data_IF_791633601888
#
_entry.id   IF_791633601888
#
_cell.length_a   1.000
_cell.length_b   1.000
_cell.length_c   1.000
_cell.angle_alpha   90.00
_cell.angle_beta   90.00
_cell.angle_gamma   90.00
#
_symmetry.space_group_name_H-M   'P 1'
#
loop_
_entity.id
_entity.type
_entity.pdbx_description
1 polymer ?
#
# COMPACT_ATOMS: atom_id res chain seq x y z
N UNK A 1 -4.23 -0.34 3.08
CA UNK A 1 -4.34 -0.73 4.35
C UNK A 1 -4.58 0.86 5.30
N UNK A 2 -5.46 0.99 5.97
CA UNK A 2 -6.21 2.29 6.58
C UNK A 2 -5.04 2.52 7.69
N UNK A 3 -4.38 2.00 8.26
CA UNK A 3 -3.36 1.74 9.89
C UNK A 3 -2.07 2.98 9.24
N UNK A 4 -1.56 2.27 7.71
CA UNK A 4 -0.16 2.63 7.11
C UNK A 4 0.01 3.34 5.60
N UNK A 5 -1.32 3.21 5.61
CA UNK A 5 -1.31 4.37 4.12
C UNK A 5 -2.29 5.75 4.70
N UNK A 6 -1.72 6.82 4.37
CA UNK A 6 -2.76 7.65 4.39
C UNK A 6 -3.71 8.39 3.64
N UNK A 7 -3.48 8.07 2.18
CA UNK A 7 -4.79 7.68 1.28
C UNK A 7 -5.88 6.71 1.66
N UNK A 8 -5.76 5.61 2.38
CA UNK A 8 -6.73 4.80 3.00
C UNK A 8 -7.46 5.25 4.05
N UNK A 9 -6.62 5.90 5.25
CA UNK A 9 -7.14 6.30 6.23
C UNK A 9 -8.36 7.53 6.05
N UNK A 10 -7.79 8.20 4.72
CA UNK A 10 -8.49 8.98 4.60
C UNK A 10 -9.54 9.26 3.78
N UNK A 11 -9.52 7.74 2.73
CA UNK A 11 -10.37 7.57 2.05
C UNK A 11 -12.26 6.76 2.98
N UNK A 12 -11.93 6.10 4.26
CA UNK A 12 -12.08 5.74 5.26
C UNK A 12 -13.15 6.42 6.02
N UNK A 13 -12.72 7.91 6.65
CA UNK A 13 -12.56 8.89 7.32
C UNK A 13 -13.84 9.71 6.42
N UNK A 14 -13.62 9.78 5.32
CA UNK A 14 -14.48 10.68 4.46
C UNK A 14 -15.65 9.73 4.14
N UNK A 15 -15.88 8.14 3.92
CA UNK A 15 -16.71 7.63 4.04
C UNK A 15 -17.55 7.55 5.68
N UNK A 16 -16.89 7.51 6.40
CA UNK A 16 -17.63 8.03 8.15
C UNK A 16 -18.06 8.85 8.20
N UNK A 17 -17.60 10.09 7.81
CA UNK A 17 -17.81 11.57 7.99
C UNK A 17 -19.02 11.83 7.34
N UNK A 18 -19.35 11.62 5.67
CA UNK A 18 -20.21 12.15 5.14
C UNK A 18 -20.98 10.99 4.63
N UNK A 19 -22.50 10.61 5.06
CA UNK A 19 -23.13 10.11 5.13
C UNK A 19 -23.66 10.06 3.48
N UNK A 20 -24.04 11.32 3.21
CA UNK A 20 -24.11 12.23 1.56
C UNK A 20 -23.41 10.76 0.30
N UNK A 21 -22.05 10.89 1.38
CA UNK A 21 -21.24 10.20 0.13
C UNK A 21 -21.18 9.36 -0.19
N UNK A 22 -21.55 8.02 0.90
CA UNK A 22 -22.44 6.85 0.99
C UNK A 22 -23.54 6.47 0.38
N UNK A 23 -24.56 7.51 0.16
CA UNK A 23 -25.59 7.82 -0.52
C UNK A 23 -25.76 7.69 -1.65
N UNK A 24 -24.50 7.99 -2.17
CA UNK A 24 -24.03 8.89 -3.41
C UNK A 24 -23.80 7.52 -4.79
N UNK A 25 -22.78 6.69 -3.38
CA UNK A 25 -22.31 5.52 -4.19
C UNK A 25 -23.12 4.21 -3.94
N UNK A 26 -23.83 4.21 -3.28
CA UNK A 26 -24.90 3.53 -2.47
C UNK A 26 -24.27 2.28 -1.67
N UNK A 27 -23.53 2.98 -1.14
CA UNK A 27 -22.62 2.22 -0.22
C UNK A 27 -23.24 2.12 1.52
N UNK A 28 -23.62 0.98 2.19
CA UNK A 28 -24.03 0.92 3.60
C UNK A 28 -23.06 0.87 4.26
N UNK A 29 -23.99 1.68 5.46
CA UNK A 29 -23.39 1.48 7.06
C UNK A 29 -22.85 0.45 7.18
N UNK A 30 -23.39 -0.52 6.87
CA UNK A 30 -22.49 -1.90 7.92
C UNK A 30 -21.35 -2.14 6.95
N UNK A 31 -20.94 -1.40 5.88
CA UNK A 31 -19.82 -1.60 4.58
C UNK A 31 -18.39 -0.78 5.58
N UNK A 32 -19.37 0.17 6.18
CA UNK A 32 -17.99 1.06 6.86
C UNK A 32 -17.72 1.44 7.81
N UNK A 33 -19.36 2.12 8.48
CA UNK A 33 -19.16 1.96 10.08
C UNK A 33 -18.37 1.07 11.04
N UNK A 34 -18.23 0.00 10.82
CA UNK A 34 -17.79 -1.33 11.57
C UNK A 34 -16.34 -1.18 11.79
N UNK A 35 -15.87 -0.93 10.55
CA UNK A 35 -14.65 -1.08 10.16
C UNK A 35 -13.76 -0.02 10.64
N UNK A 36 -12.76 -0.29 11.88
CA UNK A 36 -11.35 0.88 12.21
C UNK A 36 -10.38 0.03 11.92
N UNK A 37 -9.47 1.26 11.86
CA UNK A 37 -7.66 0.51 11.17
C UNK A 37 -6.96 -0.12 12.30
N UNK A 38 -6.77 -1.48 11.65
CA UNK A 38 -6.50 -2.42 12.22
C UNK A 38 -4.52 -2.17 12.28
N UNK A 39 -3.95 -2.09 13.21
CA UNK A 39 -2.53 -2.09 13.49
C UNK A 39 -2.19 -3.42 12.89
N UNK A 40 -1.36 -3.47 12.00
CA UNK A 40 -0.79 -4.16 11.46
C UNK A 40 1.09 -4.09 11.67
N UNK A 41 2.01 -3.04 11.41
CA UNK A 41 3.10 -2.77 11.87
C UNK A 41 3.19 -1.89 12.89
N UNK A 42 4.47 -1.83 13.76
CA UNK A 42 4.91 -0.55 14.56
C UNK A 42 6.08 -0.30 14.18
N UNK A 43 6.41 1.00 14.59
CA UNK A 43 7.86 1.80 14.21
C UNK A 43 8.13 2.31 15.69
N UNK A 44 9.33 2.58 15.77
CA UNK A 44 9.31 3.64 17.20
C UNK A 44 8.59 4.91 16.97
N UNK A 45 8.55 5.67 15.65
CA UNK A 45 8.38 6.85 15.74
C UNK A 45 7.29 7.20 15.31
N UNK A 46 6.09 6.50 14.37
CA UNK A 46 4.53 6.60 14.03
C UNK A 46 3.62 5.53 14.91
N UNK A 47 4.24 4.50 15.77
CA UNK A 47 3.47 3.94 16.34
C UNK A 47 2.87 2.53 15.65
N UNK A 48 1.97 1.57 15.95
CA UNK A 48 1.00 1.21 15.41
C UNK A 48 0.14 1.56 14.49
N UNK A 49 -0.22 3.04 14.27
CA UNK A 49 -1.40 3.27 13.16
C UNK A 49 -0.39 5.04 12.74
N UNK A 50 0.68 4.56 11.83
CA UNK A 50 0.91 5.43 11.30
C UNK A 50 0.89 7.04 10.52
N UNK A 51 -0.40 5.96 9.55
CA UNK A 51 -1.59 7.12 8.87
C UNK A 51 -2.33 7.95 9.95
N UNK A 52 -2.94 7.42 10.63
CA UNK A 52 -3.13 7.80 11.67
C UNK A 52 -3.06 9.17 12.15
N UNK A 53 -1.55 9.03 12.40
CA UNK A 53 -0.63 10.06 13.56
C UNK A 53 -0.28 10.87 12.60
N UNK A 54 -0.21 10.37 10.96
CA UNK A 54 0.15 11.10 9.76
C UNK A 54 -0.85 12.21 9.69
N UNK A 55 -1.85 12.01 9.49
CA UNK A 55 -3.05 12.67 9.59
C UNK A 55 -3.19 13.91 10.62
N UNK A 56 -3.03 13.36 11.90
CA UNK A 56 -3.59 14.16 12.75
C UNK A 56 -2.35 15.29 13.23
N UNK A 57 -0.98 14.79 12.60
CA UNK A 57 0.12 15.88 12.40
C UNK A 57 0.03 16.98 11.12
N UNK A 58 -0.42 16.78 10.48
CA UNK A 58 -0.29 17.27 8.82
C UNK A 58 -1.86 18.06 8.91
N UNK A 59 -2.46 17.97 9.78
CA UNK A 59 -4.40 18.32 9.99
C UNK A 59 -4.80 18.26 8.77
N UNK A 60 -4.64 16.93 8.15
CA UNK A 60 -5.51 16.61 6.92
C UNK A 60 -7.11 16.45 6.96
N UNK A 61 -7.94 17.02 5.94
CA UNK A 61 -9.16 17.03 5.81
C UNK A 61 -10.09 16.77 4.98
N UNK A 62 -9.40 16.14 3.85
CA UNK A 62 -9.91 15.56 2.97
C UNK A 62 -9.00 14.42 2.03
N UNK A 63 -9.84 13.83 1.29
CA UNK A 63 -8.69 12.94 0.11
C UNK A 63 -8.51 13.77 -0.87
N UNK A 64 -9.04 15.36 -1.01
CA UNK A 64 -9.06 15.77 -1.75
C UNK A 64 -7.43 16.49 -1.99
N UNK A 65 -6.46 16.86 -0.56
CA UNK A 65 -5.50 17.28 -0.33
C UNK A 65 -4.19 16.35 -0.44
N UNK A 66 -4.05 16.36 -1.97
CA UNK A 66 -3.31 15.18 -2.38
C UNK A 66 -1.89 16.06 -2.44
N UNK A 67 -1.36 16.94 -2.02
CA UNK A 67 -0.04 17.35 -1.83
C UNK A 67 0.19 16.97 -0.44
N UNK A 68 -0.19 17.05 0.75
CA UNK A 68 -0.52 16.93 2.26
C UNK A 68 -0.53 15.43 2.14
N UNK A 69 -1.56 14.71 1.55
CA UNK A 69 -1.60 12.83 1.27
C UNK A 69 -0.17 12.29 0.71
N UNK A 70 0.73 12.83 -0.21
CA UNK A 70 1.62 12.79 -1.06
C UNK A 70 2.80 12.85 0.32
N UNK A 71 2.76 13.99 0.92
CA UNK A 71 4.16 14.23 1.69
C UNK A 71 3.63 13.07 3.13
N UNK A 72 2.58 12.98 3.88
CA UNK A 72 1.92 11.73 4.66
C UNK A 72 2.92 10.20 4.42
N UNK A 73 2.20 9.90 2.74
CA UNK A 73 2.74 8.70 2.37
C UNK A 73 3.99 9.00 2.06
N UNK A 74 5.10 9.64 2.02
CA UNK A 74 6.73 9.47 1.80
C UNK A 74 7.11 9.41 3.17
N UNK A 75 6.40 9.86 4.29
CA UNK A 75 6.75 9.91 5.54
C UNK A 75 7.14 8.40 6.50
N UNK A 76 5.71 8.01 6.11
CA UNK A 76 4.90 7.13 6.66
C UNK A 76 5.98 5.39 6.17
N UNK A 77 5.91 5.99 4.40
CA UNK A 77 6.19 4.54 3.94
C UNK A 77 7.24 3.99 4.10
N UNK A 78 8.28 4.92 3.86
CA UNK A 78 9.55 4.39 3.80
C UNK A 78 10.08 3.96 5.42
N UNK A 79 9.74 4.58 6.05
CA UNK A 79 9.88 4.35 7.83
C UNK A 79 9.40 3.00 8.00
N UNK A 80 8.02 2.66 7.38
CA UNK A 80 7.00 1.83 8.11
C UNK A 80 8.16 0.21 7.39
N UNK A 81 8.55 0.78 5.83
CA UNK A 81 9.47 -0.57 5.45
C UNK A 81 10.93 -0.53 5.99
N UNK A 82 11.46 0.36 6.43
CA UNK A 82 13.19 -0.01 6.69
C UNK A 82 13.22 -0.17 8.10
N UNK A 83 11.83 0.50 8.97
CA UNK A 83 12.34 0.56 10.51
C UNK A 83 11.04 -0.33 11.27
N UNK A 84 10.02 -0.46 10.24
CA UNK A 84 8.75 -1.44 11.04
C UNK A 84 9.12 -2.57 11.05
N UNK A 85 8.37 -3.25 11.94
CA UNK A 85 8.26 -4.40 12.90
C UNK A 85 6.90 -4.99 12.26
N UNK A 86 6.39 -5.99 12.12
CA UNK A 86 5.03 -6.98 12.27
C UNK A 86 4.63 -7.43 13.55
N UNK A 87 3.29 -6.76 13.93
CA UNK A 87 2.93 -7.01 14.85
C UNK A 87 1.82 -7.88 15.04
N UNK A 88 1.59 -8.93 13.65
CA UNK A 88 0.44 -9.66 13.47
C UNK A 88 0.37 -10.59 12.30
N UNK A 89 0.09 -11.96 12.67
CA UNK A 89 0.51 -12.97 11.79
C UNK A 89 1.42 -13.89 12.34
N UNK A 90 1.97 -14.80 11.06
CA UNK A 90 2.82 -15.86 11.77
C UNK A 90 4.65 -15.07 11.68
N UNK A 91 4.62 -13.75 11.42
CA UNK A 91 5.90 -13.18 11.35
C UNK A 91 5.89 -11.85 12.04
N UNK A 92 5.35 -12.18 13.14
CA UNK A 92 5.56 -11.16 14.66
C UNK A 92 6.79 -10.66 15.31
N UNK A 93 7.13 -9.74 15.24
CA UNK A 93 8.82 -9.31 15.80
C UNK A 93 9.18 -9.31 14.94
N UNK A 94 9.28 -9.80 13.82
CA UNK A 94 10.32 -9.46 12.32
C UNK A 94 10.05 -7.95 11.94
N UNK A 95 11.34 -7.49 11.30
CA UNK A 95 11.38 -6.39 9.97
C UNK A 95 10.24 -6.96 9.08
N UNK A 96 9.43 -5.93 8.78
CA UNK A 96 8.96 -6.14 7.48
C UNK A 96 9.63 -5.98 6.31
N UNK A 97 10.90 -5.60 6.25
CA UNK A 97 11.77 -5.23 5.31
C UNK A 97 12.22 -7.27 4.65
N UNK A 98 11.94 -7.74 5.74
CA UNK A 98 12.02 -9.73 6.28
C UNK A 98 11.00 -10.58 6.06
N UNK A 99 10.20 -9.58 6.21
CA UNK A 99 8.56 -10.47 6.11
C UNK A 99 8.26 -10.73 5.39
N UNK A 100 8.09 -9.34 4.31
CA UNK A 100 7.59 -9.12 2.99
C UNK A 100 7.92 -10.07 2.05
N UNK A 101 9.03 -10.36 1.95
CA UNK A 101 9.32 -11.81 0.83
C UNK A 101 8.98 -12.63 1.34
N UNK A 102 8.92 -13.48 2.62
CA UNK A 102 8.12 -14.87 2.90
C UNK A 102 6.62 -14.51 2.96
N UNK A 103 5.95 -13.39 3.55
CA UNK A 103 4.36 -13.28 3.01
C UNK A 103 4.22 -13.66 1.33
N UNK A 104 4.78 -12.92 0.37
CA UNK A 104 4.84 -12.59 -0.86
C UNK A 104 4.78 -14.42 -1.24
N UNK A 105 6.27 -15.20 -0.81
CA UNK A 105 6.22 -16.70 -1.19
C UNK A 105 5.19 -17.59 -0.57
N UNK A 106 4.24 -16.95 0.64
CA UNK A 106 3.43 -17.84 1.05
C UNK A 106 1.85 -17.69 0.67
N UNK A 107 1.95 -16.33 0.55
CA UNK A 107 0.70 -16.31 -0.61
C UNK A 107 0.49 -16.65 -1.89
N UNK A 108 1.90 -16.86 -2.70
CA UNK A 108 1.82 -17.67 -4.01
C UNK A 108 1.52 -19.34 -3.77
N UNK A 109 2.29 -19.84 -2.79
CA UNK A 109 2.13 -21.54 -2.73
C UNK A 109 0.51 -20.93 -2.38
N UNK A 110 0.11 -20.66 -1.67
CA UNK A 110 -1.03 -20.81 -1.16
C UNK A 110 -1.85 -20.58 -2.08
N UNK A 111 -1.81 -19.87 -3.29
CA UNK A 111 -3.18 -19.77 -4.32
C UNK A 111 -3.73 -18.38 -3.79
N UNK A 112 -2.98 -17.56 -2.95
CA UNK A 112 -3.98 -16.31 -2.69
C UNK A 112 -3.61 -14.71 -3.46
N UNK A 113 -2.14 -15.23 -3.98
CA UNK A 113 -1.86 -13.94 -5.05
C UNK A 113 -1.33 -14.78 -5.93
N UNK A 114 -1.15 -13.46 -6.92
CA UNK A 114 -0.78 -13.92 -8.33
C UNK A 114 0.35 -12.96 -8.72
N UNK A 115 1.78 -13.31 -9.37
CA UNK A 115 2.49 -12.47 -9.78
C UNK A 115 1.90 -11.70 -11.18
N UNK A 116 2.13 -10.34 -11.01
CA UNK A 116 1.55 -9.10 -12.25
C UNK A 116 2.80 -8.12 -11.91
N UNK A 117 3.13 -7.82 -13.39
CA UNK A 117 4.11 -7.26 -13.80
C UNK A 117 3.41 -5.72 -14.29
N UNK A 118 4.10 -4.74 -14.33
CA UNK A 118 3.53 -4.01 -15.04
C UNK A 118 4.49 -2.59 -15.84
N UNK A 119 4.88 -1.83 -16.25
CA UNK A 119 5.52 -1.09 -16.73
C UNK A 119 5.56 0.41 -15.83
N UNK A 120 6.37 0.96 -15.35
CA UNK A 120 6.88 1.68 -14.23
C UNK A 120 6.11 3.18 -14.93
N UNK A 121 6.34 3.06 -15.56
CA UNK A 121 5.60 4.33 -16.80
C UNK A 121 5.23 4.09 -18.23
N UNK A 122 4.44 4.67 -18.65
CA UNK A 122 3.63 4.80 -20.09
C UNK A 122 4.70 4.54 -21.03
N UNK A 123 4.99 3.80 -21.92
CA UNK A 123 6.55 3.24 -22.82
C UNK A 123 5.47 3.68 -24.37
N UNK A 124 6.35 4.40 -25.40
CA UNK A 124 5.12 3.78 -26.26
C UNK A 124 6.30 3.04 -27.10
N UNK A 125 6.15 2.71 -28.11
CA UNK A 125 6.32 1.67 -29.44
C UNK A 125 6.86 2.28 -30.19
N UNK A 126 7.55 2.36 -31.42
CA UNK A 126 8.16 3.44 -32.56
C UNK A 126 7.28 3.19 -33.32
N UNK A 127 6.13 2.01 -33.37
CA UNK A 127 4.73 1.91 -34.18
C UNK A 127 3.99 2.78 -34.08
N UNK A 128 3.79 3.01 -32.47
CA UNK A 128 3.02 4.02 -31.78
C UNK A 128 1.90 3.34 -30.92
N UNK A 129 2.75 2.59 -30.38
CA UNK A 129 1.84 0.98 -29.60
C UNK A 129 2.40 1.47 -28.50
N UNK A 130 1.18 1.71 -27.12
CA UNK A 130 1.56 1.32 -25.96
C UNK A 130 1.85 0.03 -25.37
N UNK A 131 3.51 -0.07 -25.14
CA UNK A 131 4.16 -1.54 -24.68
C UNK A 131 3.19 -1.75 -23.29
N UNK A 132 3.78 -2.78 -23.03
CA UNK A 132 2.65 -3.93 -21.84
C UNK A 132 4.19 -4.27 -21.42
N UNK A 133 4.03 -5.20 -20.14
CA UNK A 133 5.16 -6.27 -19.77
C UNK A 133 4.72 -7.74 -20.08
N UNK A 134 5.85 -8.59 -20.82
CA UNK A 134 5.22 -10.05 -21.40
C UNK A 134 5.82 -10.79 -20.80
N UNK A 135 5.95 -12.04 -20.37
CA UNK A 135 6.59 -13.38 -19.79
C UNK A 135 6.40 -13.86 -21.24
N UNK A 136 7.06 -13.48 -21.77
CA UNK A 136 7.65 -14.30 -23.59
C UNK A 136 9.63 -15.23 -23.49
N UNK A 137 9.06 -16.61 -24.18
CA UNK A 137 10.65 -17.32 -24.55
C UNK A 137 11.00 -16.37 -25.62
N UNK A 138 12.11 -15.84 -25.18
CA UNK A 138 13.58 -15.65 -25.61
C UNK A 138 15.10 -15.33 -25.54
N UNK A 139 15.55 -15.28 -25.94
CA UNK A 139 17.32 -15.16 -25.87
C UNK A 139 17.30 -13.68 -25.40
N UNK A 140 18.29 -13.62 -24.54
CA UNK A 140 18.65 -13.07 -23.42
C UNK A 140 20.25 -12.62 -23.46
N UNK A 141 21.19 -11.92 -23.28
CA UNK A 141 22.26 -11.83 -22.45
C UNK A 141 22.33 -11.84 -21.02
N UNK A 142 23.20 -12.79 -20.37
CA UNK A 142 22.88 -12.27 -19.00
C UNK A 142 24.21 -11.71 -18.21
N UNK A 143 23.90 -10.13 -18.36
CA UNK A 143 24.34 -9.14 -17.42
C UNK A 143 24.98 -9.30 -16.17
N UNK A 144 23.71 -9.95 -15.45
CA UNK A 144 23.79 -10.32 -13.69
C UNK A 144 25.28 -11.35 -13.38
N UNK A 145 25.67 -11.90 -13.98
CA UNK A 145 26.60 -13.07 -14.07
C UNK A 145 28.33 -11.99 -13.78
N UNK A 146 28.66 -12.43 -12.36
CA UNK A 146 30.29 -11.90 -12.13
C UNK A 146 30.60 -13.20 -13.08
N UNK A 147 31.82 -13.65 -13.67
CA UNK A 147 32.55 -14.73 -14.21
C UNK A 147 32.68 -15.19 -12.84
#
# INVERSE_FOLDING_TARGET
MPSHSSYDYMALLDLKSKPALRAKFRVKDEWVLPFEAMPIINNLEFSDKAAEKAYIDLKIKSQNEKVKLAEAKRLTYLKGFTEGTMLVGEYIRMKVQEAKPLIRTNLLELGHGVIYSELEKKVMSRSGDECVAVLTDQWYITYGEIE
#
